data_IF_032350211185
#
_entry.id   IF_032350211185
#
_cell.length_a   1.000
_cell.length_b   1.000
_cell.length_c   1.000
_cell.angle_alpha   90.00
_cell.angle_beta   90.00
_cell.angle_gamma   90.00
#
_symmetry.space_group_name_H-M   'P 1'
#
loop_
_entity.id
_entity.type
_entity.pdbx_description
1 polymer ?
#
# COMPACT_ATOMS: atom_id res chain seq x y z
N UNK A 1 14.49 -20.52 1.73
CA UNK A 1 12.98 -20.49 0.42
C UNK A 1 12.59 -19.47 0.44
N UNK A 2 12.30 -19.71 -1.54
CA UNK A 2 11.80 -18.36 -1.60
C UNK A 2 10.46 -18.13 -1.03
N UNK A 3 9.64 -17.11 -0.75
CA UNK A 3 8.41 -16.98 -0.31
C UNK A 3 7.72 -17.24 -1.39
N UNK A 4 6.85 -17.85 -1.47
CA UNK A 4 5.61 -18.35 -2.51
C UNK A 4 4.42 -17.30 -2.28
N UNK A 5 4.75 -16.25 -3.31
CA UNK A 5 3.15 -14.91 -3.25
C UNK A 5 3.22 -14.50 -4.18
N UNK A 6 1.32 -14.17 -4.15
CA UNK A 6 0.86 -13.19 -5.59
C UNK A 6 0.84 -12.20 -5.07
N UNK A 7 0.37 -11.46 -5.80
CA UNK A 7 0.55 -9.85 -5.89
C UNK A 7 -0.82 -9.50 -6.78
N UNK A 8 -1.68 -8.54 -5.52
CA UNK A 8 -3.00 -7.78 -6.23
C UNK A 8 -2.92 -6.63 -6.75
N UNK A 9 -3.23 -6.13 -7.76
CA UNK A 9 -2.94 -4.66 -8.25
C UNK A 9 -4.01 -4.08 -9.29
N UNK A 10 -4.20 -2.65 -8.55
CA UNK A 10 -5.07 -2.18 -10.16
C UNK A 10 -4.24 -1.65 -11.17
N UNK A 11 -5.05 -1.69 -12.51
CA UNK A 11 -4.53 -1.70 -13.44
C UNK A 11 -3.31 -0.46 -13.83
N UNK A 12 -2.20 -0.35 -13.75
CA UNK A 12 -1.33 1.02 -13.83
C UNK A 12 -0.77 1.95 -12.81
N UNK A 13 -1.52 1.62 -11.50
CA UNK A 13 -1.94 2.32 -10.57
C UNK A 13 -0.15 2.32 -10.08
N UNK A 14 -0.34 3.55 -9.78
CA UNK A 14 1.60 4.06 -9.68
C UNK A 14 2.14 3.76 -8.15
N UNK A 15 1.34 3.20 -6.98
CA UNK A 15 1.45 2.97 -6.02
C UNK A 15 1.73 1.19 -6.05
N UNK A 16 0.93 0.76 -6.93
CA UNK A 16 1.46 -0.92 -6.60
C UNK A 16 2.45 -0.68 -7.68
N UNK A 17 3.18 -0.13 -8.61
CA UNK A 17 4.03 -0.32 -9.66
C UNK A 17 5.18 -0.05 -8.75
N UNK A 18 4.68 0.90 -8.11
CA UNK A 18 6.27 1.48 -6.82
C UNK A 18 6.71 0.24 -6.33
N UNK A 19 5.79 -0.47 -5.73
CA UNK A 19 5.62 -1.71 -4.60
C UNK A 19 6.43 -2.95 -5.73
N UNK A 20 5.82 -2.73 -6.53
CA UNK A 20 6.25 -4.23 -7.23
C UNK A 20 7.77 -3.69 -8.08
N UNK A 21 8.16 -2.78 -8.31
CA UNK A 21 9.77 -2.39 -8.64
C UNK A 21 10.42 -2.57 -7.03
N UNK A 22 10.39 -1.95 -6.23
CA UNK A 22 11.34 -2.31 -5.08
C UNK A 22 11.20 -3.58 -4.64
N UNK A 23 10.09 -4.52 -5.00
CA UNK A 23 9.86 -5.94 -4.94
C UNK A 23 11.03 -6.75 -5.38
N UNK A 24 10.91 -6.65 -6.89
CA UNK A 24 12.01 -6.91 -7.66
C UNK A 24 13.25 -6.44 -7.17
N UNK A 25 13.68 -5.54 -7.16
CA UNK A 25 15.19 -4.81 -7.04
C UNK A 25 15.52 -5.51 -6.00
N UNK A 26 14.67 -6.17 -4.64
CA UNK A 26 15.60 -7.39 -3.62
C UNK A 26 15.17 -8.54 -3.95
N UNK A 27 14.99 -9.09 -5.45
CA UNK A 27 15.05 -10.69 -6.05
C UNK A 27 13.55 -11.00 -5.17
N UNK A 28 12.71 -10.31 -4.33
CA UNK A 28 11.37 -10.65 -4.57
C UNK A 28 10.30 -10.63 -5.38
N UNK A 29 10.31 -11.92 -6.23
CA UNK A 29 9.57 -11.91 -7.34
C UNK A 29 8.16 -12.54 -6.73
N UNK A 30 6.69 -12.36 -7.36
CA UNK A 30 5.73 -13.12 -7.15
C UNK A 30 5.70 -13.91 -8.18
N UNK A 31 5.10 -14.95 -7.55
CA UNK A 31 4.58 -16.17 -8.66
C UNK A 31 3.08 -16.01 -9.49
N UNK A 32 2.73 -15.17 -9.18
CA UNK A 32 1.49 -14.37 -9.85
C UNK A 32 0.77 -13.04 -9.63
N UNK A 33 0.83 -12.37 -10.95
CA UNK A 33 0.05 -11.10 -10.93
C UNK A 33 -1.00 -11.02 -11.21
N UNK A 34 -2.83 -10.30 -10.83
CA UNK A 34 -3.58 -10.44 -10.86
C UNK A 34 -4.22 -8.97 -10.95
N UNK A 35 -4.01 -8.68 -12.42
CA UNK A 35 -4.42 -6.94 -11.90
C UNK A 35 -5.80 -6.70 -12.37
N UNK A 36 -6.29 -5.83 -11.73
CA UNK A 36 -7.84 -5.33 -11.87
C UNK A 36 -8.06 -4.33 -12.66
N UNK A 37 -8.80 -4.81 -14.24
CA UNK A 37 -9.34 -3.51 -15.23
C UNK A 37 -10.50 -3.20 -14.86
N UNK A 38 -10.72 -1.90 -14.58
CA UNK A 38 -12.25 -1.21 -13.93
C UNK A 38 -11.98 0.18 -14.13
N UNK A 39 -13.28 0.38 -13.84
CA UNK A 39 -13.64 1.88 -14.27
C UNK A 39 -13.31 2.36 -12.36
N UNK A 40 -13.42 1.74 -11.79
CA UNK A 40 -12.79 1.94 -9.89
C UNK A 40 -11.62 2.26 -10.12
N UNK A 41 -10.25 0.88 -10.80
CA UNK A 41 -9.24 0.96 -11.31
C UNK A 41 -8.93 2.33 -11.18
N UNK A 42 -9.69 2.38 -12.61
CA UNK A 42 -9.41 3.75 -13.54
C UNK A 42 -8.92 5.17 -11.93
N UNK A 43 -10.50 5.63 -11.48
CA UNK A 43 -10.83 6.72 -10.78
C UNK A 43 -9.57 6.34 -9.13
N UNK A 44 -9.57 5.32 -8.70
CA UNK A 44 -8.45 5.45 -7.90
C UNK A 44 -6.84 5.55 -8.34
N UNK A 45 -6.30 5.55 -9.64
CA UNK A 45 -5.41 5.79 -10.37
C UNK A 45 -5.16 7.22 -10.75
N UNK A 46 -6.44 7.86 -11.42
CA UNK A 46 -6.05 9.24 -11.74
C UNK A 46 -5.93 10.09 -10.43
N UNK A 47 -6.98 9.56 -9.32
CA UNK A 47 -6.82 10.75 -7.95
C UNK A 47 -5.43 10.29 -7.73
N UNK A 48 -4.74 9.66 -7.45
CA UNK A 48 -3.62 9.26 -7.19
C UNK A 48 -2.86 9.87 -7.88
N UNK A 49 -2.35 9.53 -9.10
CA UNK A 49 -1.64 10.65 -10.05
C UNK A 49 -1.65 12.05 -9.77
N UNK A 50 -3.28 12.80 -9.06
CA UNK A 50 -3.25 13.79 -9.00
C UNK A 50 -2.34 14.57 -7.23
N UNK A 51 -2.89 13.27 -6.71
CA UNK A 51 -1.89 13.35 -5.24
C UNK A 51 -0.62 13.69 -5.54
N UNK A 52 0.20 13.06 -6.48
CA UNK A 52 1.92 12.65 -7.33
C UNK A 52 1.87 13.98 -8.42
N UNK A 53 1.56 14.77 -8.84
CA UNK A 53 1.42 15.39 -9.13
C UNK A 53 2.70 16.53 -9.45
N UNK A 54 4.04 16.83 -10.64
CA UNK A 54 4.97 16.64 -10.92
C UNK A 54 6.11 15.69 -10.13
N UNK A 55 5.82 14.37 -9.44
CA UNK A 55 6.65 13.44 -9.04
C UNK A 55 7.06 12.43 -10.29
N UNK A 56 8.01 11.80 -9.74
CA UNK A 56 8.45 10.63 -11.09
C UNK A 56 7.34 9.46 -10.45
N UNK A 57 6.68 9.18 -12.32
CA UNK A 57 5.69 8.15 -11.61
C UNK A 57 6.85 6.57 -12.53
N UNK A 58 6.25 5.25 -11.73
CA UNK A 58 7.20 4.32 -11.78
C UNK A 58 6.77 3.70 -13.29
N UNK A 59 7.96 2.94 -14.05
CA UNK A 59 7.95 2.67 -15.15
C UNK A 59 6.92 1.78 -14.99
N UNK A 60 5.97 1.24 -16.07
CA UNK A 60 5.28 0.65 -16.45
C UNK A 60 4.96 -0.84 -16.25
N UNK A 61 3.80 -1.36 -15.71
CA UNK A 61 4.07 -3.44 -15.38
C UNK A 61 4.71 -3.74 -16.28
N UNK A 62 4.31 -3.42 -17.53
CA UNK A 62 5.22 -4.82 -18.41
C UNK A 62 6.33 -4.20 -18.44
N UNK A 63 6.76 -3.18 -18.35
CA UNK A 63 8.27 -3.06 -18.06
C UNK A 63 9.07 -3.42 -16.81
N UNK A 64 8.39 -3.39 -15.93
CA UNK A 64 9.09 -3.68 -14.41
C UNK A 64 9.25 -5.28 -14.82
N UNK A 65 8.75 -5.90 -15.23
CA UNK A 65 8.57 -7.56 -15.41
C UNK A 65 8.74 -8.43 -17.08
N UNK A 66 9.59 -7.13 -17.67
CA UNK A 66 10.36 -7.32 -18.56
C UNK A 66 11.76 -8.47 -18.68
N UNK A 67 11.58 -9.81 -19.29
CA UNK A 67 12.65 -10.70 -19.29
C UNK A 67 12.19 -11.77 -17.99
N UNK A 68 11.52 -11.84 -17.20
CA UNK A 68 10.66 -12.15 -15.99
C UNK A 68 9.53 -13.42 -16.31
N UNK A 69 9.73 -14.52 -16.17
CA UNK A 69 8.58 -15.32 -16.00
C UNK A 69 7.29 -15.10 -15.21
N UNK A 70 6.35 -14.24 -15.69
CA UNK A 70 5.76 -14.00 -14.02
C UNK A 70 4.55 -13.66 -14.70
N UNK A 71 3.57 -15.15 -14.59
CA UNK A 71 2.15 -15.06 -15.09
C UNK A 71 1.83 -13.49 -14.32
N UNK A 72 0.84 -12.65 -15.50
CA UNK A 72 -0.67 -11.32 -15.37
C UNK A 72 -1.57 -12.17 -16.05
N UNK A 73 -2.48 -12.21 -15.19
CA UNK A 73 -4.24 -12.15 -15.46
C UNK A 73 -5.00 -10.99 -15.22
N UNK A 74 -5.71 -10.65 -15.80
CA UNK A 74 -6.23 -9.14 -16.17
C UNK A 74 -8.04 -9.76 -15.64
N UNK A 75 -8.20 -8.89 -14.21
CA UNK A 75 -9.72 -9.32 -13.62
C UNK A 75 -10.42 -8.14 -14.14
N UNK A 76 -11.75 -7.84 -14.28
CA UNK A 76 -12.48 -6.73 -14.06
C UNK A 76 -13.00 -6.06 -12.54
N UNK A 77 -12.85 -7.35 -11.49
CA UNK A 77 -13.03 -7.18 -10.18
C UNK A 77 -11.72 -8.27 -9.36
N UNK A 78 -11.11 -7.64 -8.59
CA UNK A 78 -10.36 -8.62 -7.70
C UNK A 78 -11.10 -9.28 -6.62
N UNK A 79 -12.70 -9.29 -6.36
CA UNK A 79 -13.93 -9.65 -5.44
C UNK A 79 -14.24 -10.99 -6.33
N UNK A 80 -14.08 -11.06 -7.45
CA UNK A 80 -15.30 -12.08 -8.22
C UNK A 80 -14.69 -13.50 -8.17
N UNK A 81 -15.18 -14.58 -8.51
CA UNK A 81 -14.80 -15.93 -8.45
C UNK A 81 -13.83 -16.38 -9.33
N UNK A 82 -13.20 -15.18 -10.40
CA UNK A 82 -12.20 -15.72 -11.61
C UNK A 82 -11.04 -14.95 -11.28
N UNK A 83 -10.81 -14.21 -10.16
CA UNK A 83 -9.51 -13.72 -9.60
C UNK A 83 -9.71 -14.75 -8.42
N UNK A 84 -10.69 -15.62 -7.65
CA UNK A 84 -10.19 -16.73 -7.00
C UNK A 84 -9.68 -17.87 -7.32
N UNK A 85 -10.53 -18.13 -8.00
CA UNK A 85 -10.17 -19.24 -8.96
C UNK A 85 -8.31 -19.13 -9.18
N UNK A 86 -8.09 -18.25 -9.95
CA UNK A 86 -6.81 -17.99 -10.18
C UNK A 86 -5.89 -18.19 -8.80
N UNK A 87 -6.31 -17.73 -7.61
CA UNK A 87 -5.52 -17.30 -6.54
C UNK A 87 -5.47 -18.84 -6.09
N UNK A 88 -6.43 -19.75 -5.85
CA UNK A 88 -6.76 -21.09 -5.70
C UNK A 88 -5.97 -22.16 -6.62
N UNK A 89 -5.89 -21.74 -7.79
CA UNK A 89 -5.15 -22.92 -8.66
C UNK A 89 -3.32 -22.34 -7.81
N UNK A 90 -2.86 -21.29 -7.88
CA UNK A 90 -1.22 -21.00 -7.52
C UNK A 90 -1.55 -21.38 -6.11
N UNK A 91 -1.93 -21.16 -5.26
CA UNK A 91 -2.11 -21.49 -4.17
C UNK A 91 -0.84 -21.00 -3.21
N UNK A 92 -0.67 -19.24 -3.41
CA UNK A 92 0.10 -18.64 -2.67
C UNK A 92 0.56 -19.00 -1.05
N UNK A 93 1.27 -18.75 -0.41
CA UNK A 93 1.62 -19.09 0.50
C UNK A 93 1.17 -17.51 1.53
N UNK A 94 1.48 -16.58 0.73
CA UNK A 94 1.09 -14.95 0.75
C UNK A 94 0.13 -14.12 -0.14
N UNK A 95 -0.39 -13.37 0.15
CA UNK A 95 -1.28 -12.38 -0.75
C UNK A 95 -0.87 -10.64 -0.33
N UNK A 96 -0.17 -10.75 -1.38
CA UNK A 96 0.28 -9.27 -0.90
C UNK A 96 -0.57 -8.21 -2.05
N UNK A 97 -1.07 -7.07 -0.71
CA UNK A 97 -2.19 -6.00 -1.70
C UNK A 97 -1.44 -4.96 -2.31
N UNK A 98 -1.11 -4.64 -3.36
CA UNK A 98 -0.46 -3.84 -3.93
C UNK A 98 -1.14 -2.50 -4.78
N UNK A 99 -1.71 -1.95 -3.71
CA UNK A 99 -2.51 -0.98 -4.35
C UNK A 99 -4.10 -1.15 -4.95
N UNK A 100 -5.14 -2.03 -4.15
CA UNK A 100 -6.23 -2.54 -4.91
C UNK A 100 -7.51 -1.96 -3.96
N UNK A 101 -8.80 -2.35 -4.58
CA UNK A 101 -9.87 -1.96 -3.64
C UNK A 101 -9.51 -2.70 -2.53
N UNK A 102 -10.95 -2.36 -1.68
CA UNK A 102 -11.33 -3.33 -0.39
C UNK A 102 -11.86 -4.45 -1.16
N UNK A 103 -10.52 -5.70 -0.44
CA UNK A 103 -10.38 -6.94 -0.76
C UNK A 103 -11.61 -8.04 0.32
N UNK A 104 -12.47 -8.30 -0.29
CA UNK A 104 -13.57 -9.60 0.27
C UNK A 104 -12.74 -10.60 1.48
N UNK A 105 -13.05 -10.79 2.19
CA UNK A 105 -12.57 -12.58 2.50
C UNK A 105 -13.04 -13.82 2.06
N UNK A 106 -13.69 -13.56 1.13
CA UNK A 106 -13.19 -14.90 0.33
C UNK A 106 -12.29 -15.02 -0.61
N UNK A 107 -11.68 -13.94 -0.99
CA UNK A 107 -10.00 -13.67 -1.53
C UNK A 107 -9.16 -13.85 -0.44
N UNK A 108 -9.21 -13.18 0.44
CA UNK A 108 -8.26 -12.78 1.76
C UNK A 108 -7.72 -14.04 2.32
N UNK A 109 -8.98 -15.29 2.39
CA UNK A 109 -8.80 -16.26 2.96
C UNK A 109 -7.83 -17.64 1.59
N UNK A 110 -7.53 -17.08 0.72
CA UNK A 110 -7.33 -18.54 0.08
C UNK A 110 -5.58 -18.25 -0.25
N UNK A 111 -5.08 -17.49 0.65
CA UNK A 111 -3.45 -17.79 0.71
C UNK A 111 -3.23 -18.26 2.16
N UNK A 112 -2.43 -19.59 1.77
CA UNK A 112 -2.11 -20.71 2.78
C UNK A 112 -1.56 -20.13 4.32
N UNK A 113 -0.91 -18.45 4.73
CA UNK A 113 -0.46 -17.93 5.71
C UNK A 113 -0.78 -16.40 5.72
N UNK A 114 -0.79 -15.90 5.07
CA UNK A 114 -1.12 -14.61 5.14
C UNK A 114 -1.41 -13.96 4.23
N UNK A 115 -2.52 -12.95 3.82
CA UNK A 115 -2.56 -11.61 3.37
C UNK A 115 -2.21 -10.45 4.23
N UNK A 116 -1.60 -9.78 3.31
CA UNK A 116 -0.53 -8.60 3.87
C UNK A 116 -0.77 -7.23 3.20
N UNK A 117 -0.98 -5.95 3.46
CA UNK A 117 -0.42 -4.32 3.21
C UNK A 117 0.55 -3.88 3.73
N UNK A 118 0.56 -2.85 2.61
CA UNK A 118 1.21 -1.59 3.33
C UNK A 118 0.72 -0.82 3.76
N UNK A 119 0.09 0.18 4.58
CA UNK A 119 -0.90 1.06 4.35
C UNK A 119 0.33 2.60 4.65
N UNK A 120 -0.60 3.41 4.04
CA UNK A 120 0.44 5.14 4.04
C UNK A 120 0.13 5.59 5.07
N UNK A 121 0.29 5.64 6.36
CA UNK A 121 0.04 6.17 7.12
C UNK A 121 0.68 4.86 8.85
N UNK A 122 0.80 5.54 10.18
CA UNK A 122 1.15 5.36 11.01
C UNK A 122 0.06 4.80 11.74
N UNK A 123 -0.49 3.22 11.82
CA UNK A 123 -1.30 2.30 12.26
C UNK A 123 -1.08 2.30 14.01
N UNK A 124 -1.47 2.51 15.05
CA UNK A 124 -3.39 2.42 14.87
C UNK A 124 -3.84 3.64 14.69
N UNK A 125 -3.31 4.70 14.51
CA UNK A 125 -3.56 6.12 14.93
C UNK A 125 -4.42 6.51 13.49
N UNK A 126 -4.16 6.24 12.51
CA UNK A 126 -4.79 6.79 11.39
C UNK A 126 -4.83 5.56 10.34
N UNK A 127 -6.04 5.04 10.46
CA UNK A 127 -6.52 3.92 9.66
C UNK A 127 -7.71 4.51 8.46
N UNK A 128 -7.63 3.99 7.42
CA UNK A 128 -8.33 4.14 5.89
C UNK A 128 -7.69 4.63 4.89
N UNK A 129 -8.48 5.89 4.35
CA UNK A 129 -8.24 6.60 3.23
C UNK A 129 -7.30 8.05 3.62
N UNK A 130 -6.56 8.24 2.95
CA UNK A 130 -6.34 9.54 2.62
C UNK A 130 -4.96 10.18 3.58
N UNK A 131 -4.58 9.36 4.26
CA UNK A 131 -3.62 9.16 5.41
C UNK A 131 -2.61 10.14 5.41
N UNK A 132 -1.75 10.98 4.42
CA UNK A 132 -0.76 11.79 4.13
C UNK A 132 -1.81 13.28 4.50
N UNK A 133 -2.90 13.45 3.82
CA UNK A 133 -3.31 14.38 3.94
C UNK A 133 -4.14 14.57 5.33
N UNK A 134 -5.09 13.24 6.22
CA UNK A 134 -5.08 13.53 7.68
C UNK A 134 -4.20 13.56 8.22
N UNK A 135 -3.06 13.53 8.32
CA UNK A 135 -1.74 13.60 9.40
C UNK A 135 -1.40 15.24 8.93
N UNK A 136 -1.03 15.65 7.94
CA UNK A 136 -0.98 16.90 7.98
C UNK A 136 -1.99 17.53 8.35
N UNK A 137 -3.30 17.75 7.89
CA UNK A 137 -4.19 18.26 8.90
C UNK A 137 -4.38 18.33 10.32
N UNK A 138 -4.10 16.90 11.02
CA UNK A 138 -4.25 16.92 12.08
C UNK A 138 -2.69 17.10 13.16
N UNK A 139 -1.98 17.44 12.05
CA UNK A 139 -0.43 18.06 12.62
C UNK A 139 0.06 16.51 13.62
N UNK A 140 0.14 15.73 12.57
CA UNK A 140 0.33 14.49 13.23
C UNK A 140 1.99 13.91 12.41
N UNK A 141 3.03 12.51 13.15
CA UNK A 141 3.38 12.50 12.00
C UNK A 141 3.42 11.61 10.80
N UNK A 142 4.03 11.89 9.82
CA UNK A 142 3.82 10.84 8.35
C UNK A 142 4.66 9.48 8.54
N UNK A 143 4.32 8.12 8.06
CA UNK A 143 4.82 7.36 7.99
C UNK A 143 4.06 6.36 7.13
N UNK A 144 4.54 4.92 7.33
CA UNK A 144 3.77 3.79 6.71
C UNK A 144 4.03 2.88 7.72
N UNK A 145 2.97 2.01 7.42
CA UNK A 145 2.78 0.35 7.97
C UNK A 145 2.51 -0.29 7.41
N UNK A 146 3.30 -1.77 7.31
CA UNK A 146 2.93 -3.12 6.73
C UNK A 146 2.43 -3.92 7.69
N UNK A 147 1.22 -4.25 7.53
CA UNK A 147 0.22 -5.09 8.36
C UNK A 147 -0.47 -6.67 7.58
N UNK A 148 -1.00 -7.41 8.59
CA UNK A 148 -1.41 -8.31 8.23
C UNK A 148 -3.22 -8.10 7.70
N UNK A 149 -3.75 -8.24 6.75
CA UNK A 149 -5.02 -7.72 6.88
C UNK A 149 -5.89 -8.81 7.95
N UNK A 150 -6.91 -8.28 8.52
CA UNK A 150 -7.77 -8.80 8.90
C UNK A 150 -9.34 -8.50 8.16
N UNK A 151 -10.24 -8.59 8.90
CA UNK A 151 -12.10 -8.22 8.55
C UNK A 151 -11.95 -6.67 8.74
N UNK A 152 -11.20 -6.70 9.42
CA UNK A 152 -11.54 -4.56 9.77
C UNK A 152 -10.97 -3.88 8.66
N UNK A 153 -11.31 -2.53 9.23
CA UNK A 153 -9.89 -1.83 7.69
C UNK A 153 -8.47 -1.06 8.80
N UNK A 154 -7.43 -1.63 7.95
CA UNK A 154 -6.43 -1.62 8.59
C UNK A 154 -6.20 -1.75 9.94
N UNK A 155 -6.75 -2.98 10.85
CA UNK A 155 -6.99 -2.92 12.08
C UNK A 155 -6.17 -4.57 12.48
N UNK A 156 -5.84 -5.07 11.04
CA UNK A 156 -4.83 -6.36 11.50
C UNK A 156 -3.45 -6.03 12.37
N UNK A 157 -2.68 -7.23 13.02
CA UNK A 157 -1.44 -7.06 13.34
C UNK A 157 -0.34 -6.19 12.48
N UNK A 158 0.50 -5.30 13.05
CA UNK A 158 1.39 -4.79 12.59
C UNK A 158 2.46 -5.74 12.42
N UNK A 159 3.45 -5.33 11.02
CA UNK A 159 4.34 -6.63 11.08
C UNK A 159 5.71 -5.31 11.22
N UNK A 160 5.49 -4.31 10.60
CA UNK A 160 6.65 -3.07 10.78
C UNK A 160 6.21 -1.77 10.14
N UNK A 161 6.16 -0.81 10.67
CA UNK A 161 5.69 0.58 10.95
C UNK A 161 7.02 1.69 10.65
N UNK A 162 7.28 2.76 10.40
CA UNK A 162 8.25 3.63 10.29
C UNK A 162 7.69 4.92 10.07
N UNK A 163 8.56 6.06 10.75
CA UNK A 163 8.18 7.09 10.57
C UNK A 163 8.59 7.54 9.11
N UNK A 164 8.34 8.88 8.38
CA UNK A 164 8.76 9.21 7.60
C UNK A 164 9.37 10.82 7.62
N UNK A 165 10.84 11.00 7.75
CA UNK A 165 11.06 12.68 8.20
C UNK A 165 10.70 13.57 7.40
N UNK A 166 9.66 14.60 7.82
CA UNK A 166 9.19 15.48 7.01
C UNK A 166 10.55 16.85 7.06
N UNK A 167 10.29 17.11 5.79
CA UNK A 167 11.76 18.08 5.46
C UNK A 167 10.85 19.41 5.21
N UNK A 168 11.00 20.63 5.39
CA UNK A 168 10.85 21.98 5.05
C UNK A 168 10.72 22.18 3.58
N UNK A 169 11.24 21.82 2.65
CA UNK A 169 11.01 21.63 1.35
C UNK A 169 9.96 20.59 0.92
N UNK A 170 9.44 19.55 1.65
CA UNK A 170 8.43 18.78 1.38
C UNK A 170 6.90 19.40 1.19
N UNK A 171 6.61 18.73 -0.10
CA UNK A 171 5.07 18.62 -0.68
C UNK A 171 4.43 18.30 -0.33
N UNK A 172 3.07 18.44 -0.39
CA UNK A 172 1.84 17.29 -0.23
C UNK A 172 1.87 15.96 -1.14
N UNK A 173 2.69 16.32 -2.31
CA UNK A 173 3.04 15.65 -3.60
C UNK A 173 3.93 14.90 -3.38
N UNK A 174 5.02 15.82 -2.62
CA UNK A 174 6.68 14.78 -2.63
C UNK A 174 6.00 13.75 -1.23
N UNK A 175 5.21 14.04 -0.22
CA UNK A 175 5.17 13.23 0.81
C UNK A 175 4.50 11.96 0.04
N UNK A 176 3.47 12.43 -0.74
CA UNK A 176 2.85 11.17 -1.08
C UNK A 176 3.50 10.08 -2.06
N UNK A 177 4.68 10.50 -3.05
CA UNK A 177 5.70 10.13 -3.64
C UNK A 177 6.71 9.49 -2.36
N UNK A 178 7.06 9.57 -1.14
CA UNK A 178 7.87 9.31 -0.81
C UNK A 178 7.11 8.00 0.50
N UNK A 179 6.11 8.47 0.52
CA UNK A 179 5.00 7.72 1.45
C UNK A 179 4.72 5.88 0.53
N UNK A 180 4.88 6.32 -0.69
CA UNK A 180 4.61 5.16 -1.60
C UNK A 180 6.25 4.24 -1.50
N UNK A 181 6.98 4.65 -1.23
CA UNK A 181 8.19 4.23 -1.55
C UNK A 181 8.54 3.70 -0.43
N UNK A 182 8.40 4.39 0.49
CA UNK A 182 8.34 3.64 2.88
C UNK A 182 7.40 2.55 2.65
N UNK A 183 6.11 2.27 1.70
CA UNK A 183 5.20 1.33 2.04
C UNK A 183 5.76 0.55 1.42
N UNK A 184 6.30 0.57 0.01
CA UNK A 184 6.98 -0.32 -0.31
C UNK A 184 7.98 -1.30 0.19
N UNK A 185 9.18 -0.08 0.69
CA UNK A 185 9.91 -0.46 1.58
C UNK A 185 9.76 -1.99 2.41
N UNK A 186 8.50 -1.07 3.65
CA UNK A 186 7.98 -1.99 4.50
C UNK A 186 7.25 -3.15 4.06
N UNK A 187 7.18 -3.46 2.57
CA UNK A 187 6.18 -4.54 2.44
C UNK A 187 7.29 -5.30 1.95
N UNK A 188 8.14 -5.18 1.05
CA UNK A 188 9.17 -6.18 1.27
C UNK A 188 10.50 -6.42 2.25
N UNK A 189 10.69 -5.56 3.63
CA UNK A 189 11.16 -5.97 4.68
C UNK A 189 9.77 -7.23 5.24
N UNK A 190 8.26 -7.16 5.12
CA UNK A 190 7.86 -7.51 5.65
C UNK A 190 7.67 -9.15 4.91
N UNK A 191 8.22 -9.17 3.51
CA UNK A 191 7.66 -10.58 2.96
C UNK A 191 9.48 -11.27 3.27
N UNK A 192 10.45 -10.21 3.81
CA UNK A 192 11.58 -10.81 3.80
C UNK A 192 11.70 -11.71 5.54
N UNK A 193 10.67 -11.39 6.21
CA UNK A 193 10.03 -11.78 7.56
C UNK A 193 9.79 -13.18 7.33
N UNK A 194 8.75 -13.04 6.84
CA UNK A 194 7.76 -14.39 6.22
C UNK A 194 8.52 -15.53 5.40
N UNK A 195 10.04 -14.83 4.29
CA UNK A 195 10.31 -15.72 3.84
C UNK A 195 11.26 -16.88 4.92
N UNK A 196 11.66 -15.85 6.04
CA UNK A 196 12.64 -16.62 7.01
C UNK A 196 11.88 -17.17 8.09
N UNK A 197 10.58 -17.47 7.60
CA UNK A 197 9.52 -18.58 8.55
C UNK A 197 8.66 -17.35 10.30
N UNK A 198 8.70 -16.08 10.55
CA UNK A 198 7.96 -15.87 11.34
C UNK A 198 8.41 -13.97 10.67
N UNK A 199 7.30 -13.48 11.11
CA UNK A 199 7.32 -12.19 11.21
C UNK A 199 6.81 -11.08 12.40
N UNK A 200 6.68 -10.43 13.16
CA UNK A 200 6.20 -9.67 13.87
C UNK A 200 5.16 -9.76 13.68
N UNK A 201 4.53 -10.04 14.83
CA UNK A 201 2.40 -9.37 15.30
C UNK A 201 2.80 -8.92 16.34
N UNK A 202 2.25 -7.53 15.81
CA UNK A 202 2.31 -6.21 17.34
C UNK A 202 0.54 -6.01 16.86
N UNK A 203 -0.53 -6.57 18.17
CA UNK A 203 -1.58 -6.58 18.24
C UNK A 203 -1.92 -5.24 17.99
N UNK A 204 -2.96 -4.61 17.08
CA UNK A 204 -3.52 -2.88 17.62
C UNK A 204 -4.51 -3.22 18.50
N UNK A 205 -4.36 -1.77 19.66
CA UNK A 205 -5.58 -1.27 20.39
C UNK A 205 -6.31 -0.41 18.88
N UNK A 206 -7.55 -1.44 19.13
CA UNK A 206 -9.25 -0.98 18.10
C UNK A 206 -9.84 0.39 18.97
N UNK A 207 -9.55 0.81 19.59
CA UNK A 207 -9.88 1.59 20.81
C UNK A 207 -8.97 3.05 20.34
N UNK A 208 -7.63 2.60 20.34
CA UNK A 208 -6.89 3.77 19.63
C UNK A 208 -6.70 4.06 18.56
N UNK A 209 -7.37 5.79 17.81
CA UNK A 209 -6.88 6.19 16.58
C UNK A 209 -8.02 6.15 15.85
N UNK A 210 -8.34 6.38 14.63
CA UNK A 210 -9.35 6.56 14.21
C UNK A 210 -9.61 6.54 12.68
N UNK A 211 -10.54 5.42 12.38
CA UNK A 211 -10.92 5.04 10.65
C UNK A 211 -11.34 6.12 9.74
N UNK A 212 -10.49 6.67 9.15
CA UNK A 212 -10.96 8.29 8.20
C UNK A 212 -11.09 7.60 6.71
N UNK A 213 -12.48 8.65 6.49
CA UNK A 213 -12.79 8.27 4.87
C UNK A 213 -11.38 9.18 3.92
N UNK A 214 -12.06 9.60 2.77
CA UNK A 214 -11.71 10.57 1.86
C UNK A 214 -11.20 11.85 2.72
N UNK A 215 -10.42 12.67 2.52
CA UNK A 215 -10.74 13.92 3.17
C UNK A 215 -11.19 14.77 2.19
N UNK A 216 -12.05 15.47 3.28
CA UNK A 216 -12.78 16.73 2.32
C UNK A 216 -11.54 18.23 1.80
N UNK A 217 -12.20 18.56 0.50
CA UNK A 217 -11.27 19.13 -0.13
C UNK A 217 -10.76 20.46 0.77
N UNK A 218 -11.24 20.72 1.60
CA UNK A 218 -11.12 22.09 2.62
C UNK A 218 -10.28 22.27 3.46
N UNK A 219 -10.29 20.90 4.20
CA UNK A 219 -9.33 20.27 5.20
C UNK A 219 -8.13 19.40 4.41
N UNK A 220 -8.13 18.97 3.23
CA UNK A 220 -6.90 18.74 2.93
C UNK A 220 -5.80 20.26 2.54
N UNK A 221 -6.63 21.17 1.71
CA UNK A 221 -6.04 22.28 1.55
C UNK A 221 -5.31 22.98 3.00
N UNK A 222 -6.11 23.14 4.15
CA UNK A 222 -5.57 23.68 5.69
C UNK A 222 -4.41 22.72 5.92
N UNK A 223 -4.66 21.89 5.80
CA UNK A 223 -2.99 20.72 5.84
C UNK A 223 -1.80 20.74 4.85
N UNK A 224 -2.67 21.11 3.45
CA UNK A 224 -1.53 21.46 2.76
C UNK A 224 -0.52 22.86 2.99
N UNK A 225 -1.70 23.86 3.25
CA UNK A 225 -1.23 25.59 4.01
C UNK A 225 -0.47 25.56 4.68
N UNK A 226 -0.73 24.16 5.80
CA UNK A 226 0.04 24.15 7.30
C UNK A 226 1.19 23.88 6.86
N UNK A 227 1.41 22.70 5.86
CA UNK A 227 2.74 22.12 5.69
C UNK A 227 3.62 23.51 5.03
N UNK A 228 3.37 23.99 3.94
CA UNK A 228 3.69 25.41 3.10
C UNK A 228 4.03 26.24 4.06
N UNK A 229 3.25 26.77 4.82
CA UNK A 229 3.31 28.02 5.61
C UNK A 229 4.39 27.54 7.33
N UNK A 230 5.09 26.24 6.88
CA UNK A 230 5.85 25.87 8.37
C UNK A 230 5.04 25.76 9.46
N UNK A 231 3.94 25.58 10.03
CA UNK A 231 3.05 25.25 10.58
C UNK A 231 3.16 24.12 11.50
N UNK A 232 3.41 23.02 10.77
CA UNK A 232 3.61 21.40 10.80
C UNK A 232 4.79 21.55 11.82
N UNK A 233 4.11 20.86 13.25
CA UNK A 233 5.30 20.43 14.17
C UNK A 233 6.48 19.20 13.81
N UNK A 234 6.22 18.41 12.88
CA UNK A 234 7.29 17.48 12.64
C UNK A 234 8.26 17.18 11.62
N UNK A 235 8.41 18.76 11.44
CA UNK A 235 9.87 18.64 10.63
C UNK A 235 11.21 17.69 11.76
N UNK A 236 11.83 17.66 10.64
CA UNK A 236 13.62 17.20 11.06
C UNK A 236 14.69 18.23 10.74
N UNK A 237 14.29 19.64 9.98
CA UNK A 237 15.30 20.33 9.78
C UNK A 237 14.33 21.42 10.06
#
# INVERSE_FOLDING_TARGET
MSLHFAFLVLEEHPYGREMLRILLERDLVPSLIVQEVSEVGDVEREKFLTRMAGQAIPPRLTQLIKGRKIPVYSVANHNDVICRELLVAEQPDVLVLGGTRIIKTSILEVPRRATVNAHPGLLPWLRGSASVGWALYKDMKQGATAHFIDPGIDTGDIIVRRELPVHRSDTYESLNARIATLSSELMAESLTFLANGEAPREPQDRNVGETLKVIPDDLLEEGKRRLAEGRYSHYVD
#
